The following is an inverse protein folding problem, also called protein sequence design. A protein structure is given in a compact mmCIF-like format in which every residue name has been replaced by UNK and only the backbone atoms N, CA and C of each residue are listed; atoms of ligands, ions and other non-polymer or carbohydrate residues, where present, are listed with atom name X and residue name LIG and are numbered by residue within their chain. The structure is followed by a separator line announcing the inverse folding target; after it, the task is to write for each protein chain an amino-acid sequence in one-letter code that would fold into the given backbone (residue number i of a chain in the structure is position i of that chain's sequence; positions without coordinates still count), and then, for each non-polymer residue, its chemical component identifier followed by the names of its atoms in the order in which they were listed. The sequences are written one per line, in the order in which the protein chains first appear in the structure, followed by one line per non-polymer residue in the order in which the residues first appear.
data_IF_720906720360
#
_entry.id   IF_720906720360
#
_cell.length_a   1.000
_cell.length_b   1.000
_cell.length_c   1.000
_cell.angle_alpha   90.00
_cell.angle_beta   90.00
_cell.angle_gamma   90.00
#
_symmetry.space_group_name_H-M   'P 1'
#
loop_
_entity.id
_entity.type
_entity.pdbx_description
1 polymer ?
#
# COMPACT_ATOMS: atom_id res chain seq x y z
N UNK A 1 3.03 -23.53 -15.41
CA UNK A 1 1.44 -23.13 -15.36
C UNK A 1 1.47 -21.51 -14.99
N UNK A 2 1.07 -21.03 -15.58
CA UNK A 2 1.33 -19.56 -15.55
C UNK A 2 0.02 -19.26 -14.23
N UNK A 3 0.06 -18.99 -13.23
CA UNK A 3 -1.06 -18.43 -12.51
C UNK A 3 -1.68 -16.88 -12.28
N UNK A 4 -1.79 -16.45 -13.54
CA UNK A 4 -2.54 -14.97 -14.14
C UNK A 4 -3.99 -15.12 -12.95
N UNK A 5 -3.83 -14.91 -11.98
CA UNK A 5 -5.21 -14.94 -10.91
C UNK A 5 -5.84 -13.48 -11.15
N UNK A 6 -7.01 -14.13 -12.36
CA UNK A 6 -7.70 -12.74 -12.71
C UNK A 6 -8.10 -11.94 -11.41
N UNK A 7 -8.63 -12.60 -10.26
CA UNK A 7 -8.89 -12.04 -9.23
C UNK A 7 -8.02 -11.03 -8.41
N UNK A 8 -6.72 -11.24 -8.41
CA UNK A 8 -5.67 -10.29 -8.35
C UNK A 8 -5.52 -8.79 -8.83
N UNK A 9 -5.44 -9.48 -10.48
CA UNK A 9 -5.33 -8.26 -11.89
C UNK A 9 -6.54 -7.26 -11.10
N UNK A 10 -7.58 -7.43 -10.89
CA UNK A 10 -8.94 -6.55 -10.78
C UNK A 10 -8.93 -5.90 -9.30
N UNK A 11 -8.06 -5.70 -8.54
CA UNK A 11 -7.40 -5.31 -7.41
C UNK A 11 -6.39 -4.05 -7.53
N UNK A 12 -5.80 -4.36 -9.18
CA UNK A 12 -5.37 -2.83 -9.64
C UNK A 12 -6.33 -1.58 -10.08
N UNK A 13 -5.86 -0.64 -9.74
CA UNK A 13 -6.57 0.85 -8.99
C UNK A 13 -7.02 0.89 -8.06
N UNK A 14 -7.49 0.18 -7.82
CA UNK A 14 -8.86 -0.04 -6.04
C UNK A 14 -8.00 0.74 -5.32
N UNK A 15 -8.82 1.79 -4.95
CA UNK A 15 -8.52 2.80 -3.76
C UNK A 15 -8.57 2.23 -2.10
N UNK A 16 -7.47 2.29 -1.57
CA UNK A 16 -7.46 1.69 -0.17
C UNK A 16 -7.29 3.37 0.94
N UNK A 17 -7.45 3.01 2.03
CA UNK A 17 -7.20 3.49 2.66
C UNK A 17 -6.36 2.90 3.91
N UNK A 18 -5.26 3.65 3.84
CA UNK A 18 -4.17 3.46 4.93
C UNK A 18 -4.02 4.10 6.25
N UNK A 19 -4.43 3.05 7.30
CA UNK A 19 -4.48 3.55 8.81
C UNK A 19 -3.14 3.58 9.47
N UNK A 20 -2.40 4.86 10.43
CA UNK A 20 -1.29 4.20 11.54
C UNK A 20 -1.94 2.81 12.49
N UNK A 21 -0.94 2.23 12.51
CA UNK A 21 -1.47 1.48 14.10
C UNK A 21 -1.49 2.49 15.09
N UNK A 22 -0.53 3.34 15.11
CA UNK A 22 -0.61 4.08 16.18
C UNK A 22 -0.96 5.38 16.40
N UNK A 23 -2.41 5.70 16.87
CA UNK A 23 -3.18 7.14 16.41
C UNK A 23 -2.80 8.03 17.34
N UNK A 24 -1.46 7.94 18.31
CA UNK A 24 -1.15 9.04 19.21
C UNK A 24 -0.33 10.39 18.58
N UNK A 25 -1.02 10.51 17.38
CA UNK A 25 -0.32 12.17 16.60
C UNK A 25 -1.63 12.69 16.05
N UNK A 26 -1.71 13.94 16.25
CA UNK A 26 -2.94 14.88 15.59
C UNK A 26 -2.83 15.05 14.27
N UNK A 27 -2.25 14.24 13.82
CA UNK A 27 -1.52 14.16 12.16
C UNK A 27 -1.84 12.61 11.54
N UNK A 28 -2.34 11.82 12.58
CA UNK A 28 -2.81 10.43 12.28
C UNK A 28 -4.06 10.15 11.14
N UNK A 29 -4.32 11.57 10.20
CA UNK A 29 -5.18 11.08 9.13
C UNK A 29 -4.95 9.81 8.35
N UNK A 30 -5.77 8.75 8.00
CA UNK A 30 -5.18 7.60 7.50
C UNK A 30 -4.92 7.99 6.06
N UNK A 31 -3.60 7.59 4.96
CA UNK A 31 -3.80 8.19 3.80
C UNK A 31 -4.28 7.45 3.14
N UNK A 32 -4.79 8.14 1.54
CA UNK A 32 -5.61 7.36 0.33
C UNK A 32 -4.32 7.24 -0.34
N UNK A 33 -4.64 5.97 -0.59
CA UNK A 33 -3.87 5.27 -1.72
C UNK A 33 -4.64 4.36 -2.88
N UNK A 34 -3.36 4.04 -4.00
CA UNK A 34 -4.41 2.47 -4.33
C UNK A 34 -3.76 1.71 -4.44
N UNK A 35 -4.35 0.33 -5.28
CA UNK A 35 -3.00 -0.89 -5.04
C UNK A 35 -2.95 -0.83 -6.15
N UNK A 36 -1.77 -1.43 -6.36
CA UNK A 36 -0.64 -1.76 -7.77
C UNK A 36 -0.41 -3.15 -7.25
N UNK A 37 -0.94 -3.75 -8.81
CA UNK A 37 -0.27 -5.37 -9.43
C UNK A 37 0.50 -5.32 -10.22
N UNK A 38 1.88 -5.85 -9.49
CA UNK A 38 3.14 -6.20 -10.54
C UNK A 38 3.44 -7.45 -10.19
N UNK A 39 4.43 -7.66 -11.71
CA UNK A 39 4.58 -9.53 -11.39
C UNK A 39 6.00 -9.26 -10.57
N UNK A 40 5.98 -10.29 -9.91
CA UNK A 40 6.80 -10.36 -9.32
C UNK A 40 8.61 -10.64 -9.86
N UNK A 41 9.54 -10.23 -9.65
CA UNK A 41 10.97 -10.34 -10.19
C UNK A 41 11.76 -11.46 -9.80
N UNK A 42 11.42 -11.36 -8.49
CA UNK A 42 12.15 -12.66 -8.05
C UNK A 42 11.52 -13.93 -8.15
N UNK A 43 10.44 -13.99 -8.27
CA UNK A 43 9.50 -15.28 -8.50
C UNK A 43 9.03 -15.34 -9.71
N UNK A 44 9.37 -15.64 -10.89
CA UNK A 44 8.73 -15.31 -12.46
C UNK A 44 7.58 -16.26 -12.28
N UNK A 45 6.67 -15.60 -12.78
CA UNK A 45 5.09 -16.00 -12.94
C UNK A 45 4.07 -15.55 -12.04
N UNK A 46 4.81 -15.61 -11.09
CA UNK A 46 4.08 -14.99 -9.59
C UNK A 46 3.92 -13.07 -9.52
N UNK A 47 2.34 -12.79 -9.25
CA UNK A 47 1.91 -11.12 -8.81
C UNK A 47 2.13 -10.73 -7.25
N UNK A 48 3.05 -10.02 -7.05
CA UNK A 48 2.59 -8.83 -6.31
C UNK A 48 1.73 -7.53 -5.80
N UNK A 49 1.18 -7.58 -4.81
CA UNK A 49 0.28 -5.96 -4.59
C UNK A 49 0.75 -5.44 -3.39
N UNK A 50 0.90 -4.06 -4.09
CA UNK A 50 1.91 -2.86 -3.57
C UNK A 50 0.78 -2.09 -2.86
N UNK A 51 0.48 -1.04 -2.03
CA UNK A 51 0.21 0.24 -2.14
C UNK A 51 0.77 1.42 -2.69
N UNK A 52 0.22 2.20 -3.69
CA UNK A 52 0.87 3.35 -4.32
C UNK A 52 0.31 4.24 -3.19
N UNK A 53 0.69 5.63 -2.42
CA UNK A 53 0.23 6.53 -1.73
C UNK A 53 0.92 7.66 -2.58
N UNK A 54 0.32 8.49 -3.52
CA UNK A 54 0.95 9.94 -3.87
C UNK A 54 0.44 11.21 -3.44
N UNK A 55 2.01 11.75 -3.01
CA UNK A 55 2.01 13.07 -2.53
C UNK A 55 2.11 14.29 -3.32
N UNK A 56 1.36 14.69 -3.77
CA UNK A 56 1.23 16.19 -4.78
C UNK A 56 2.57 17.32 -4.03
N UNK A 57 3.25 18.06 -4.98
CA UNK A 57 3.92 19.27 -4.22
C UNK A 57 3.33 19.92 -3.12
N UNK A 58 2.54 19.79 -3.10
CA UNK A 58 1.81 20.91 -2.15
C UNK A 58 1.03 20.42 -1.00
N UNK A 59 1.27 18.98 -0.82
CA UNK A 59 0.50 17.95 0.18
C UNK A 59 2.20 18.16 1.51
N UNK A 60 2.74 18.50 1.05
CA UNK A 60 3.74 18.48 2.15
C UNK A 60 4.44 19.97 2.83
N UNK A 61 3.42 19.87 3.70
CA UNK A 61 4.33 21.89 4.25
C UNK A 61 5.31 21.84 4.46
N UNK A 62 6.38 21.08 4.10
CA UNK A 62 7.84 20.54 4.12
C UNK A 62 8.49 21.04 2.97
N UNK A 63 7.54 21.78 2.00
CA UNK A 63 8.31 21.64 0.49
C UNK A 63 8.73 20.81 -0.18
N UNK A 64 8.75 19.28 -0.27
CA UNK A 64 9.09 18.34 -0.79
C UNK A 64 8.29 18.04 -2.34
N UNK A 65 9.60 17.95 -3.24
CA UNK A 65 8.51 17.51 -4.41
C UNK A 65 7.80 16.40 -4.41
N UNK A 66 6.77 16.27 -5.70
CA UNK A 66 5.95 15.38 -5.76
C UNK A 66 6.30 13.78 -5.51
N UNK A 67 6.17 12.69 -4.84
CA UNK A 67 6.68 11.31 -4.30
C UNK A 67 5.44 10.27 -4.19
N UNK A 68 6.00 9.64 -4.22
CA UNK A 68 5.63 8.30 -3.84
C UNK A 68 5.67 7.78 -3.11
N UNK A 69 5.04 6.76 -2.11
CA UNK A 69 5.08 6.15 -0.81
C UNK A 69 4.89 4.38 -1.33
N UNK A 70 6.06 3.61 -1.62
CA UNK A 70 5.32 2.48 -2.00
C UNK A 70 5.80 1.23 -0.92
N UNK A 71 3.95 0.57 -0.45
CA UNK A 71 4.24 -0.35 0.53
C UNK A 71 3.84 -1.80 -0.03
N UNK A 72 4.60 -2.69 0.28
CA UNK A 72 5.11 -3.91 -0.23
C UNK A 72 4.09 -4.70 0.90
N UNK A 73 3.18 -5.28 -0.01
CA UNK A 73 2.08 -6.24 0.74
C UNK A 73 2.85 -7.38 0.96
N UNK A 74 2.74 -8.18 2.34
CA UNK A 74 2.97 -9.45 1.94
C UNK A 74 1.26 -10.24 1.83
N UNK A 75 2.03 -11.28 2.13
CA UNK A 75 0.83 -12.44 1.75
C UNK A 75 -0.59 -12.41 2.59
N UNK A 76 0.14 -12.46 3.98
CA UNK A 76 -0.97 -11.77 5.07
C UNK A 76 -1.52 -10.58 5.03
N UNK A 77 -0.55 -9.50 5.25
CA UNK A 77 -1.21 -8.40 5.10
C UNK A 77 -2.46 -8.00 3.84
N UNK A 78 -2.10 -9.15 2.48
CA UNK A 78 -2.87 -9.20 1.48
C UNK A 78 -4.08 -9.21 1.91
N UNK A 79 -4.12 -10.52 2.37
CA UNK A 79 -5.42 -11.36 3.31
C UNK A 79 -6.00 -10.71 4.17
N UNK A 80 -5.41 -10.10 5.00
CA UNK A 80 -6.01 -9.04 5.87
C UNK A 80 -7.03 -7.79 4.76
N UNK A 81 -6.15 -7.31 4.23
CA UNK A 81 -6.44 -6.48 3.21
C UNK A 81 -7.61 -6.77 2.13
N UNK A 82 -7.91 -8.08 2.21
CA UNK A 82 -8.92 -8.55 1.42
C UNK A 82 -10.27 -8.52 2.25
N UNK A 83 -10.16 -9.17 3.00
CA UNK A 83 -11.10 -9.03 4.26
C UNK A 83 -12.04 -8.30 4.80
N UNK A 84 -10.80 -7.15 4.65
CA UNK A 84 -11.48 -5.50 4.85
C UNK A 84 -12.30 -4.83 3.80
N UNK A 85 -12.38 -5.83 2.72
CA UNK A 85 -13.08 -4.54 1.71
C UNK A 85 -14.78 -4.63 2.06
N UNK A 86 -15.11 -3.02 1.97
CA UNK A 86 -16.38 -2.61 1.87
C UNK A 86 -16.60 -1.78 0.66
N UNK A 87 -17.40 -2.63 -0.08
CA UNK A 87 -17.80 -1.64 -1.25
C UNK A 87 -17.08 -0.90 -2.74
N UNK A 88 -16.03 -1.67 -2.59
CA UNK A 88 -14.89 -1.46 -3.47
C UNK A 88 -13.89 -0.69 -2.85
N UNK A 89 -13.86 -0.13 -1.80
CA UNK A 89 -12.73 0.01 -0.54
C UNK A 89 -12.35 -0.95 0.20
N UNK A 90 -10.67 -0.51 0.34
CA UNK A 90 -9.93 -1.22 0.74
C UNK A 90 -9.62 -0.50 2.17
N UNK A 91 -9.57 -1.00 3.56
CA UNK A 91 -8.78 -0.90 4.52
C UNK A 91 -7.67 -1.29 5.47
N UNK A 92 -6.30 -0.84 4.96
CA UNK A 92 -4.71 -1.39 5.42
C UNK A 92 -4.30 -0.80 6.38
N UNK A 93 -4.36 -1.16 7.23
CA UNK A 93 -3.57 -0.93 8.97
C UNK A 93 -2.01 -1.38 8.81
N UNK A 94 -1.35 -0.03 8.40
CA UNK A 94 0.24 0.10 8.44
C UNK A 94 0.45 -0.41 9.98
N UNK A 95 1.19 -1.43 10.47
CA UNK A 95 1.78 -1.88 11.42
C UNK A 95 3.19 -1.06 11.37
N UNK A 96 3.46 0.03 12.48
CA UNK A 96 4.63 0.21 12.19
C UNK A 96 5.96 -0.26 11.84
N UNK A 97 6.55 -0.77 10.31
CA UNK A 97 7.60 -1.19 10.81
C UNK A 97 9.08 -0.40 10.96
N UNK A 98 8.97 0.06 11.94
CA UNK A 98 10.14 0.90 12.57
C UNK A 98 11.50 -0.18 12.57
N UNK A 99 11.97 -0.04 11.27
CA UNK A 99 13.11 -0.59 11.37
C UNK A 99 13.88 0.60 10.42
N UNK A 100 14.46 1.46 11.52
CA UNK A 100 15.89 2.67 11.04
C UNK A 100 16.33 2.33 9.17
N UNK A 101 15.97 2.71 8.43
CA UNK A 101 17.04 3.10 7.30
C UNK A 101 18.02 3.13 7.84
N UNK A 102 19.62 2.53 8.39
CA UNK A 102 20.33 3.35 8.55
C UNK A 102 20.75 4.23 7.45
N UNK A 103 20.98 5.46 7.55
CA UNK A 103 21.48 6.25 7.15
C UNK A 103 22.83 5.80 7.09
N UNK A 104 23.62 5.36 6.22
CA UNK A 104 25.21 5.16 5.93
C UNK A 104 25.59 6.33 5.43
#
# INVERSE_FOLDING_TARGET
MSFSNPALRALDGRSVLVKPEISDSPNSVGKRGCLRVVDDLELPGYLKVEIVIEFPEMSDMNGLPAHQEIIPLTAHELTELLASENGGAYSFTQRNVDGPTESL
#
